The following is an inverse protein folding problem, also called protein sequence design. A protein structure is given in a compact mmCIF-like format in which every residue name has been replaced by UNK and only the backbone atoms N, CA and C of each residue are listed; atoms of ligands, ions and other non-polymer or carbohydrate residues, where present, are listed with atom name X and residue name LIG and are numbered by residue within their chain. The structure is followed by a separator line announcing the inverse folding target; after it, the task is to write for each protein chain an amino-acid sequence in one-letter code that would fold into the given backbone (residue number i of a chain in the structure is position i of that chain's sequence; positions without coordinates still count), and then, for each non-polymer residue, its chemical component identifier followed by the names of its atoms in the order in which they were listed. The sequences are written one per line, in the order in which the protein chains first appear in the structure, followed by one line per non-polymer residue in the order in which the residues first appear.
data_IF_917858300616
#
_entry.id   IF_917858300616
#
_cell.length_a   1.000
_cell.length_b   1.000
_cell.length_c   1.000
_cell.angle_alpha   90.00
_cell.angle_beta   90.00
_cell.angle_gamma   90.00
#
_symmetry.space_group_name_H-M   'P 1'
#
loop_
_entity.id
_entity.type
_entity.pdbx_description
1 polymer ?
#
# COMPACT_ATOMS: atom_id res chain seq x y z
N UNK A 1 -5.76 16.90 7.34
CA UNK A 1 -6.30 15.93 7.09
C UNK A 1 -5.93 14.05 7.92
N UNK A 2 -4.76 14.54 8.91
CA UNK A 2 -3.90 13.40 9.57
C UNK A 2 -3.85 13.82 10.89
N UNK A 3 -4.77 14.50 11.58
CA UNK A 3 -5.51 15.15 12.66
C UNK A 3 -7.05 14.21 13.58
N UNK A 4 -6.97 13.47 14.17
CA UNK A 4 -7.28 12.33 14.69
C UNK A 4 -6.50 11.25 15.40
N UNK A 5 -5.65 11.37 16.05
CA UNK A 5 -5.37 10.66 17.19
C UNK A 5 -5.13 11.16 18.30
N UNK A 6 -6.35 11.85 18.95
CA UNK A 6 -5.91 12.62 20.15
C UNK A 6 -6.38 11.19 21.15
N UNK A 7 -5.12 10.54 21.48
CA UNK A 7 -5.10 10.02 22.62
C UNK A 7 -3.22 10.16 23.00
N UNK A 8 -3.00 11.07 22.85
CA UNK A 8 -2.01 11.78 23.26
C UNK A 8 -0.95 11.80 24.83
N UNK A 9 -2.15 11.00 25.94
CA UNK A 9 -1.43 11.39 26.78
C UNK A 9 -0.60 10.16 27.35
N UNK A 10 0.52 11.05 27.51
CA UNK A 10 1.47 9.91 28.24
C UNK A 10 2.43 8.85 27.64
N UNK A 11 3.04 9.10 26.25
CA UNK A 11 4.19 8.11 26.36
C UNK A 11 5.51 9.37 26.48
N UNK A 12 6.02 9.49 27.50
CA UNK A 12 7.24 9.81 27.48
C UNK A 12 8.18 8.91 26.53
N UNK A 13 9.01 9.54 25.63
CA UNK A 13 10.35 9.04 25.11
C UNK A 13 10.69 7.97 25.79
N UNK A 14 10.41 6.86 25.02
CA UNK A 14 11.37 6.17 26.17
C UNK A 14 13.14 6.18 26.19
N UNK A 15 13.54 6.35 27.32
CA UNK A 15 14.96 6.82 27.28
C UNK A 15 15.85 5.86 26.67
N UNK A 16 16.66 6.38 25.65
CA UNK A 16 17.55 5.55 24.67
C UNK A 16 18.18 4.51 25.69
N UNK A 17 18.27 3.12 26.24
CA UNK A 17 18.51 2.05 26.43
C UNK A 17 19.91 2.04 25.46
N UNK A 18 21.08 2.33 26.75
CA UNK A 18 22.67 2.39 25.63
C UNK A 18 22.57 0.55 25.99
N UNK A 19 23.25 0.17 24.84
CA UNK A 19 24.08 -1.38 24.98
C UNK A 19 25.55 -1.52 24.99
N UNK A 20 25.84 -1.99 25.54
CA UNK A 20 27.83 -2.13 25.62
C UNK A 20 28.28 -2.99 24.39
N UNK A 21 27.71 -3.78 23.79
CA UNK A 21 27.83 -4.38 22.68
C UNK A 21 26.44 -4.72 21.70
N UNK A 22 26.72 -5.17 20.55
CA UNK A 22 26.00 -5.48 19.79
C UNK A 22 24.80 -6.83 19.97
N UNK A 23 25.79 -7.33 20.35
CA UNK A 23 25.35 -8.69 21.26
C UNK A 23 24.42 -8.99 22.38
N UNK A 24 24.44 -8.01 23.19
CA UNK A 24 23.40 -7.19 24.41
C UNK A 24 21.99 -6.94 23.75
N UNK A 25 22.49 -5.55 23.09
CA UNK A 25 21.40 -4.85 22.03
C UNK A 25 20.52 -6.59 21.43
N UNK A 26 20.74 -7.10 21.03
CA UNK A 26 20.19 -8.52 20.36
C UNK A 26 19.67 -9.19 21.07
N UNK A 27 20.43 -9.38 22.12
CA UNK A 27 19.83 -9.93 23.23
C UNK A 27 18.63 -9.68 24.49
N UNK A 28 18.46 -8.41 24.30
CA UNK A 28 17.53 -7.66 24.96
C UNK A 28 16.26 -7.45 23.83
N UNK A 29 16.70 -7.40 22.55
CA UNK A 29 15.31 -7.46 21.56
C UNK A 29 14.52 -8.61 21.35
N UNK A 30 15.59 -9.70 21.42
CA UNK A 30 14.72 -11.24 21.73
C UNK A 30 13.76 -10.85 22.42
N UNK A 31 14.84 -11.08 23.79
CA UNK A 31 13.98 -11.28 25.26
C UNK A 31 12.62 -10.54 25.39
N UNK A 32 12.69 -9.13 24.91
CA UNK A 32 11.49 -8.11 24.66
C UNK A 32 10.08 -8.85 23.78
N UNK A 33 10.68 -9.41 22.80
CA UNK A 33 10.19 -10.24 21.75
C UNK A 33 9.22 -11.32 22.30
N UNK A 34 9.79 -11.88 22.98
CA UNK A 34 9.73 -13.33 23.93
C UNK A 34 8.71 -13.14 24.60
N UNK A 35 9.11 -12.17 25.18
CA UNK A 35 8.17 -11.83 26.98
C UNK A 35 6.64 -11.20 26.05
N UNK A 36 6.67 -10.40 24.94
CA UNK A 36 5.14 -9.83 24.70
C UNK A 36 5.10 -11.42 23.73
N UNK A 37 5.27 -12.04 23.17
CA UNK A 37 4.65 -13.24 22.41
C UNK A 37 4.17 -14.31 23.87
N UNK A 38 4.89 -14.33 25.40
CA UNK A 38 4.16 -15.20 26.30
C UNK A 38 2.67 -14.13 26.63
N UNK A 39 2.95 -12.66 26.90
CA UNK A 39 1.75 -12.07 27.36
C UNK A 39 0.70 -12.58 26.04
N UNK A 40 0.99 -12.66 24.86
CA UNK A 40 0.01 -12.49 24.10
C UNK A 40 -0.68 -13.99 23.55
N UNK A 41 0.17 -14.91 24.05
CA UNK A 41 -0.38 -16.63 23.65
C UNK A 41 -0.11 -16.54 22.71
N UNK A 42 1.05 -15.78 22.01
CA UNK A 42 1.37 -16.08 20.64
C UNK A 42 2.55 -16.96 20.33
N UNK A 43 3.19 -17.81 19.74
CA UNK A 43 4.33 -18.06 19.20
C UNK A 43 5.07 -16.73 18.62
N UNK A 44 6.70 -17.10 19.31
CA UNK A 44 7.84 -15.93 19.20
C UNK A 44 8.05 -15.85 18.03
N UNK A 45 7.83 -16.67 17.05
CA UNK A 45 8.24 -16.17 15.12
C UNK A 45 7.17 -15.11 14.74
N UNK A 46 5.54 -15.11 15.38
CA UNK A 46 4.57 -14.51 14.22
C UNK A 46 5.69 -12.76 15.25
N UNK A 47 5.59 -12.19 16.05
CA UNK A 47 5.77 -10.87 17.44
C UNK A 47 7.32 -10.61 16.17
N UNK A 48 8.12 -11.85 16.15
CA UNK A 48 8.98 -11.42 15.47
C UNK A 48 9.18 -11.30 14.11
N UNK A 49 8.37 -11.51 13.51
CA UNK A 49 8.00 -11.10 11.85
C UNK A 49 7.44 -10.11 12.34
N UNK A 50 6.30 -9.45 13.12
CA UNK A 50 5.65 -8.64 12.63
C UNK A 50 6.71 -7.12 12.98
N UNK A 51 7.15 -7.00 14.33
CA UNK A 51 8.64 -6.28 14.23
C UNK A 51 9.49 -6.22 13.21
N UNK A 52 9.65 -7.36 12.20
CA UNK A 52 10.63 -7.14 11.26
C UNK A 52 10.49 -6.41 10.20
N UNK A 53 8.84 -6.56 9.99
CA UNK A 53 8.22 -6.41 9.12
C UNK A 53 7.98 -4.26 9.38
N UNK A 54 7.31 -4.02 10.53
CA UNK A 54 7.31 -2.56 10.76
C UNK A 54 8.51 -1.67 10.61
N UNK A 55 10.01 -2.90 10.90
CA UNK A 55 11.53 -1.72 10.36
C UNK A 55 11.29 -1.95 9.24
N UNK A 56 11.36 -3.08 8.37
CA UNK A 56 11.22 -2.60 6.63
C UNK A 56 10.03 -1.16 6.36
N UNK A 57 9.07 -1.48 6.39
CA UNK A 57 8.02 0.16 6.72
C UNK A 57 8.69 1.37 7.39
N UNK A 58 9.16 1.42 8.16
CA UNK A 58 9.91 2.62 8.74
C UNK A 58 11.35 2.70 7.72
N UNK A 59 11.89 1.29 7.10
CA UNK A 59 13.20 2.43 6.20
C UNK A 59 12.73 2.59 4.80
N UNK A 60 11.64 1.87 4.61
CA UNK A 60 10.64 1.97 3.08
C UNK A 60 10.65 4.04 3.32
N UNK A 61 10.00 4.12 4.35
CA UNK A 61 9.16 5.51 4.61
C UNK A 61 10.34 6.39 4.71
N UNK A 62 11.33 6.01 4.99
CA UNK A 62 12.68 7.24 5.13
C UNK A 62 13.63 7.09 3.85
N UNK A 63 13.74 6.19 2.95
CA UNK A 63 14.61 5.95 1.76
C UNK A 63 13.69 6.35 0.78
N UNK A 64 12.59 6.25 0.48
CA UNK A 64 11.36 6.47 -0.69
C UNK A 64 10.37 7.37 0.22
N UNK A 65 10.40 8.68 0.57
CA UNK A 65 9.23 9.08 1.36
C UNK A 65 7.87 9.17 0.60
N UNK A 66 6.64 9.35 0.88
CA UNK A 66 5.48 8.83 0.03
C UNK A 66 5.66 7.94 -1.08
N UNK A 67 6.66 7.11 -1.80
CA UNK A 67 6.46 6.18 -2.90
C UNK A 67 6.14 4.54 -2.60
N UNK A 68 5.66 4.71 -1.43
CA UNK A 68 5.24 2.77 -1.10
C UNK A 68 3.43 3.27 -0.52
N UNK A 69 3.15 2.07 -0.68
CA UNK A 69 1.33 1.97 -0.46
C UNK A 69 1.35 0.61 0.14
N UNK A 70 1.62 0.67 1.46
CA UNK A 70 1.25 -0.48 2.86
C UNK A 70 -0.33 -1.35 1.86
N UNK A 71 -0.49 -2.14 1.95
CA UNK A 71 -1.64 -3.32 1.42
C UNK A 71 -1.40 -4.44 2.27
N UNK A 72 -2.46 -5.50 1.70
CA UNK A 72 -2.83 -6.44 2.65
C UNK A 72 -3.03 -6.34 3.81
N UNK A 73 -2.75 -7.35 4.13
CA UNK A 73 -3.48 -8.24 5.99
C UNK A 73 -2.74 -6.81 7.03
N UNK A 74 -1.52 -6.32 7.44
CA UNK A 74 -1.04 -5.40 7.45
C UNK A 74 -1.10 -4.25 7.16
N UNK A 75 -2.06 -3.40 6.02
CA UNK A 75 -2.51 -2.54 5.88
C UNK A 75 -4.09 -2.55 6.90
N UNK A 76 -4.87 -3.71 6.78
CA UNK A 76 -5.92 -4.19 7.50
C UNK A 76 -6.35 -3.93 9.17
N UNK A 77 -4.60 -4.23 9.63
CA UNK A 77 -4.38 -4.34 11.14
C UNK A 77 -4.13 -3.14 11.56
N UNK A 78 -3.52 -2.28 10.73
CA UNK A 78 -3.57 -0.75 11.00
C UNK A 78 -4.88 0.06 10.79
N UNK A 79 -5.68 -0.80 10.22
CA UNK A 79 -6.86 0.26 10.27
C UNK A 79 -8.04 -0.54 10.96
N UNK A 80 -8.08 -2.04 11.37
CA UNK A 80 -9.38 -2.13 12.18
C UNK A 80 -8.82 -2.82 13.29
N UNK A 81 -7.41 -3.04 13.81
CA UNK A 81 -6.95 -2.88 14.74
C UNK A 81 -6.95 -4.90 15.60
N UNK A 82 -7.24 -4.97 16.29
CA UNK A 82 -7.80 -6.68 16.59
C UNK A 82 -8.58 -6.86 15.76
N UNK A 83 -9.62 -6.25 15.40
CA UNK A 83 -10.92 -6.77 14.07
C UNK A 83 -10.22 -7.43 12.89
N UNK A 84 -8.83 -7.01 12.09
CA UNK A 84 -7.98 -7.88 11.48
C UNK A 84 -7.27 -9.04 11.79
N UNK A 85 -7.32 -10.08 10.84
CA UNK A 85 -6.68 -11.11 10.67
C UNK A 85 -5.00 -11.21 11.06
N UNK A 86 -4.30 -11.28 11.99
CA UNK A 86 -3.17 -11.39 12.13
C UNK A 86 -2.09 -11.95 10.57
N UNK A 87 -1.58 -10.81 9.96
CA UNK A 87 -0.88 -10.88 8.80
C UNK A 87 0.67 -10.68 9.23
N UNK A 88 1.74 -12.26 8.13
CA UNK A 88 3.12 -12.33 8.47
C UNK A 88 3.52 -11.66 7.28
N UNK A 89 3.17 -11.17 6.42
CA UNK A 89 3.69 -10.92 5.16
C UNK A 89 3.53 -9.58 4.75
N UNK A 90 3.98 -8.66 4.23
CA UNK A 90 4.41 -7.33 3.73
C UNK A 90 3.85 -7.06 2.54
N UNK A 91 2.98 -6.41 1.85
CA UNK A 91 2.27 -6.32 0.80
C UNK A 91 2.86 -5.07 0.39
N UNK A 92 3.55 -4.34 -0.42
CA UNK A 92 3.36 -2.64 -0.69
C UNK A 92 3.74 -2.83 -2.52
N UNK A 93 2.98 -1.51 -2.75
CA UNK A 93 3.19 -1.14 -3.70
C UNK A 93 4.12 -0.06 -3.70
N UNK A 94 4.85 -0.23 -5.16
CA UNK A 94 5.54 1.03 -5.32
C UNK A 94 4.61 2.72 -5.83
N UNK A 95 4.33 3.54 -5.10
CA UNK A 95 2.98 4.32 -5.17
C UNK A 95 2.98 5.25 -6.01
N UNK A 96 4.32 5.32 -7.13
CA UNK A 96 4.75 5.66 -8.19
C UNK A 96 4.28 4.97 -9.69
N UNK A 97 3.93 4.83 -10.59
CA UNK A 97 4.00 4.00 -11.97
C UNK A 97 4.92 4.38 -12.49
N UNK A 98 6.17 3.56 -12.97
CA UNK A 98 7.13 3.03 -13.58
C UNK A 98 6.05 3.95 -15.43
N UNK A 99 6.35 4.71 -16.06
CA UNK A 99 5.88 5.29 -17.22
C UNK A 99 6.46 4.15 -18.36
N UNK A 100 7.54 3.49 -18.24
CA UNK A 100 8.58 2.81 -19.26
C UNK A 100 8.20 1.72 -18.71
N UNK A 101 7.60 1.18 -17.77
CA UNK A 101 7.59 -0.42 -18.23
C UNK A 101 5.87 -0.51 -17.95
N UNK A 102 5.25 0.43 -17.40
CA UNK A 102 3.17 0.33 -17.92
C UNK A 102 3.75 0.31 -19.14
N UNK A 103 4.26 1.23 -20.26
CA UNK A 103 4.11 1.02 -22.19
C UNK A 103 4.15 0.02 -22.40
N UNK A 104 5.98 -0.42 -21.67
CA UNK A 104 5.94 -2.04 -22.12
C UNK A 104 5.05 -3.01 -21.81
N UNK A 105 4.13 -2.79 -20.22
CA UNK A 105 3.44 -3.81 -20.49
C UNK A 105 1.62 -3.63 -20.97
N UNK A 106 1.81 -2.36 -21.37
CA UNK A 106 0.69 -1.99 -22.45
C UNK A 106 0.47 -2.84 -23.31
N UNK A 107 1.91 -2.77 -24.15
CA UNK A 107 2.26 -3.65 -25.84
C UNK A 107 2.20 -4.82 -25.32
N UNK A 108 2.98 -5.40 -24.82
CA UNK A 108 2.98 -6.94 -24.53
C UNK A 108 1.48 -7.12 -24.32
N UNK A 109 0.24 -6.66 -23.66
CA UNK A 109 -0.90 -7.17 -23.20
C UNK A 109 -1.44 -7.13 -24.05
N UNK A 110 -1.31 -6.18 -24.72
CA UNK A 110 -2.10 -5.65 -26.45
C UNK A 110 -1.87 -6.58 -27.74
N UNK A 111 -0.77 -6.68 -27.52
CA UNK A 111 -0.05 -8.07 -28.66
C UNK A 111 -0.30 -9.22 -28.36
N UNK A 112 -0.62 -10.03 -26.84
CA UNK A 112 -0.69 -10.92 -27.01
C UNK A 112 -2.48 -11.11 -26.35
N UNK A 113 -2.97 -9.94 -26.32
CA UNK A 113 -4.62 -10.83 -26.35
C UNK A 113 -4.89 -10.53 -28.05
N UNK A 114 -4.73 -9.56 -28.74
CA UNK A 114 -5.18 -9.15 -30.11
C UNK A 114 -6.20 -8.98 -30.78
N UNK A 115 -7.11 -8.45 -29.55
CA UNK A 115 -8.55 -8.57 -29.15
C UNK A 115 -9.19 -7.61 -30.14
N UNK A 116 -8.12 -6.02 -29.91
CA UNK A 116 -8.57 -4.68 -30.66
C UNK A 116 -7.09 -4.03 -30.59
N UNK A 117 -6.68 -2.81 -31.55
CA UNK A 117 -5.34 -2.29 -31.14
C UNK A 117 -5.30 -1.58 -29.80
N UNK A 118 -4.16 -1.06 -30.04
CA UNK A 118 -4.38 0.17 -28.69
C UNK A 118 -4.80 1.62 -28.46
N UNK A 119 -5.33 2.19 -28.27
CA UNK A 119 -6.14 2.87 -28.30
C UNK A 119 -5.10 4.22 -28.17
N UNK A 120 -5.69 5.38 -29.17
CA UNK A 120 -4.82 6.42 -28.96
C UNK A 120 -5.31 7.34 -27.13
N UNK A 121 -6.31 6.91 -27.01
CA UNK A 121 -7.03 7.52 -25.91
C UNK A 121 -7.96 6.70 -25.10
N UNK A 122 -8.36 7.30 -23.66
CA UNK A 122 -9.41 5.93 -23.23
C UNK A 122 -10.11 6.97 -23.98
N UNK A 123 -11.58 5.43 -24.21
CA UNK A 123 -12.69 5.19 -24.77
C UNK A 123 -13.73 5.59 -23.70
N UNK A 124 -14.69 6.43 -24.12
CA UNK A 124 -15.54 7.09 -23.33
C UNK A 124 -16.74 5.70 -22.51
N UNK A 125 -16.73 5.55 -21.04
CA UNK A 125 -17.29 4.45 -20.22
C UNK A 125 -18.54 4.12 -20.87
N UNK A 126 -18.78 2.74 -20.92
CA UNK A 126 -20.47 2.06 -21.25
C UNK A 126 -21.46 3.10 -20.31
N UNK A 127 -22.60 3.83 -20.83
CA UNK A 127 -23.11 4.57 -19.87
C UNK A 127 -23.86 3.43 -18.85
N UNK A 128 -24.18 2.46 -19.41
CA UNK A 128 -24.87 1.49 -18.17
C UNK A 128 -24.17 0.77 -16.99
N UNK A 129 -22.66 1.31 -17.32
CA UNK A 129 -22.07 1.22 -15.99
C UNK A 129 -22.43 2.15 -14.51
N UNK A 130 -23.02 3.34 -15.03
CA UNK A 130 -22.96 4.54 -14.37
C UNK A 130 -23.57 4.11 -12.67
N UNK A 131 -24.76 3.49 -13.13
CA UNK A 131 -25.24 2.67 -11.88
C UNK A 131 -24.46 2.13 -11.17
N UNK A 132 -23.48 0.46 -11.47
CA UNK A 132 -23.02 0.22 -10.84
C UNK A 132 -21.42 0.95 -9.66
N UNK A 133 -20.95 1.78 -10.94
CA UNK A 133 -20.09 2.60 -10.83
C UNK A 133 -20.21 3.48 -9.39
N UNK A 134 -21.54 3.85 -9.78
CA UNK A 134 -21.75 4.90 -8.65
C UNK A 134 -22.05 4.09 -7.08
N UNK A 135 -22.44 3.41 -6.96
CA UNK A 135 -22.57 2.38 -5.83
C UNK A 135 -21.24 1.85 -4.96
N UNK A 136 -20.40 1.50 -6.10
CA UNK A 136 -19.31 0.95 -5.49
C UNK A 136 -18.39 2.08 -5.26
N UNK A 137 -17.68 3.02 -5.77
CA UNK A 137 -17.74 4.45 -5.56
C UNK A 137 -18.13 5.12 -4.31
N UNK A 138 -19.71 4.96 -3.66
CA UNK A 138 -19.97 5.28 -2.82
C UNK A 138 -19.17 4.45 -1.43
N UNK A 139 -19.16 3.24 -1.97
CA UNK A 139 -18.86 2.03 -0.45
C UNK A 139 -17.16 2.48 -0.28
N UNK A 140 -16.11 3.25 -1.14
CA UNK A 140 -14.99 3.15 -0.73
C UNK A 140 -14.42 4.43 -1.07
N UNK A 141 -15.58 5.60 -0.67
CA UNK A 141 -15.58 6.85 -0.60
C UNK A 141 -14.27 7.38 -2.24
N UNK A 142 -15.07 7.30 -3.58
CA UNK A 142 -14.72 7.85 -4.63
C UNK A 142 -15.72 8.88 -5.27
N UNK A 143 -15.14 9.66 -6.11
CA UNK A 143 -16.22 10.07 -7.00
C UNK A 143 -16.88 9.60 -7.69
N UNK A 144 -18.15 9.80 -7.73
CA UNK A 144 -19.50 9.24 -7.93
C UNK A 144 -19.92 9.09 -9.79
N UNK A 145 -19.18 10.32 -10.22
CA UNK A 145 -19.74 10.73 -11.00
C UNK A 145 -18.86 9.96 -12.39
N UNK A 146 -19.05 9.14 -13.11
CA UNK A 146 -18.56 8.40 -14.05
C UNK A 146 -17.50 9.09 -15.10
N UNK A 147 -18.12 10.45 -15.85
CA UNK A 147 -17.80 11.05 -16.70
C UNK A 147 -16.66 12.24 -15.96
N UNK A 148 -16.93 12.02 -14.99
CA UNK A 148 -15.78 13.10 -14.03
C UNK A 148 -14.22 12.18 -13.97
N UNK A 149 -14.64 10.82 -13.45
CA UNK A 149 -13.38 9.91 -13.22
C UNK A 149 -12.74 9.36 -14.88
N UNK A 150 -13.88 9.19 -15.48
CA UNK A 150 -13.53 9.43 -16.87
C UNK A 150 -12.36 10.15 -17.57
N UNK A 151 -12.82 11.91 -17.24
CA UNK A 151 -12.35 12.84 -17.84
C UNK A 151 -10.53 12.61 -16.94
N UNK A 152 -10.96 12.18 -15.50
CA UNK A 152 -9.71 12.40 -14.60
C UNK A 152 -8.63 10.64 -14.95
N UNK A 153 -8.80 10.01 -15.14
CA UNK A 153 -8.25 8.87 -16.11
C UNK A 153 -7.68 9.25 -17.38
N UNK A 154 -8.00 9.77 -18.20
CA UNK A 154 -7.72 9.68 -19.47
C UNK A 154 -6.94 11.38 -19.29
N UNK A 155 -7.08 11.97 -18.67
CA UNK A 155 -6.22 13.34 -18.35
C UNK A 155 -5.01 12.67 -17.78
N UNK A 156 -4.38 11.60 -17.34
CA UNK A 156 -3.37 10.69 -16.27
C UNK A 156 -2.96 9.51 -17.92
N UNK A 157 -3.85 8.84 -18.26
CA UNK A 157 -3.81 7.66 -19.52
C UNK A 157 -3.23 8.36 -20.66
N UNK A 158 -3.89 9.17 -21.02
CA UNK A 158 -3.84 9.78 -22.54
C UNK A 158 -2.21 10.31 -23.46
N UNK A 159 -1.42 10.12 -22.29
CA UNK A 159 -0.22 10.80 -22.79
C UNK A 159 0.46 9.05 -22.87
N UNK A 160 0.35 8.60 -21.75
CA UNK A 160 0.74 6.85 -21.81
C UNK A 160 0.43 6.10 -23.24
N UNK A 161 -0.49 6.36 -23.56
CA UNK A 161 -1.95 5.48 -24.55
C UNK A 161 -0.95 6.57 -25.94
N UNK A 162 -0.74 7.47 -25.59
CA UNK A 162 -0.43 8.17 -27.37
C UNK A 162 1.12 7.89 -27.36
N UNK A 163 1.81 7.53 -26.26
CA UNK A 163 3.06 7.84 -26.81
C UNK A 163 3.62 5.70 -27.01
N UNK A 164 2.90 4.96 -26.43
CA UNK A 164 2.58 4.05 -27.13
C UNK A 164 2.37 3.35 -28.08
N UNK A 165 1.29 4.20 -28.78
CA UNK A 165 1.30 3.91 -30.27
C UNK A 165 1.96 4.50 -31.18
N UNK A 166 2.68 5.10 -30.88
CA UNK A 166 3.58 6.54 -32.05
C UNK A 166 4.97 5.72 -32.05
N UNK A 167 5.17 4.29 -31.35
CA UNK A 167 6.04 3.62 -31.57
C UNK A 167 5.87 1.92 -32.11
#
# INVERSE_FOLDING_TARGET
MFDSLSNEQSRRPASVREYATPAGFRAAVEATLRDRARRLGVPAYIIRRQAALERVIVRLTKVAPNRWAVKGGMALETRLGEHARVSVDLDADHARVDARLLKDVIRRVFDRRATHPVPDRLPPPLRELAVSYRREAERVGLPTNLDDVHRLLGAWLDPILSEVRSR
#
